data_IF_533179371072
#
_entry.id   IF_533179371072
#
_cell.length_a   1.000
_cell.length_b   1.000
_cell.length_c   1.000
_cell.angle_alpha   90.00
_cell.angle_beta   90.00
_cell.angle_gamma   90.00
#
_symmetry.space_group_name_H-M   'P 1'
#
loop_
_entity.id
_entity.type
_entity.pdbx_description
1 polymer ?
#
# COMPACT_ATOMS: atom_id res chain seq x y z
N UNK A 1 -46.04 -10.15 0.86
CA UNK A 1 -44.79 -9.21 1.57
C UNK A 1 -43.52 -9.47 1.71
N UNK A 2 -42.63 -8.85 0.97
CA UNK A 2 -41.08 -8.78 0.85
C UNK A 2 -40.69 -9.13 2.37
N UNK A 3 -40.00 -10.18 3.05
CA UNK A 3 -39.25 -10.02 3.79
C UNK A 3 -38.18 -9.54 3.76
N UNK A 4 -37.86 -8.44 4.41
CA UNK A 4 -36.76 -7.44 4.02
C UNK A 4 -35.49 -8.05 4.78
N UNK A 5 -34.16 -7.94 4.59
CA UNK A 5 -33.29 -8.30 5.14
C UNK A 5 -32.99 -8.36 6.68
N UNK A 6 -32.98 -9.70 7.34
CA UNK A 6 -33.14 -9.94 8.75
C UNK A 6 -32.27 -8.92 9.69
N UNK A 7 -32.48 -7.67 10.25
CA UNK A 7 -31.95 -6.83 11.30
C UNK A 7 -31.02 -7.28 11.89
N UNK A 8 -29.64 -7.21 12.05
CA UNK A 8 -28.59 -7.51 12.92
C UNK A 8 -28.83 -7.35 14.31
N UNK A 9 -28.49 -8.77 14.95
CA UNK A 9 -29.25 -8.42 16.77
C UNK A 9 -28.37 -7.13 17.34
N UNK A 10 -28.97 -6.57 18.03
CA UNK A 10 -27.61 -5.91 19.09
C UNK A 10 -28.66 -4.36 19.79
N UNK A 11 -28.42 -4.34 21.15
CA UNK A 11 -29.20 -3.13 21.53
C UNK A 11 -28.70 -1.70 20.84
N UNK A 12 -29.87 -0.91 20.32
CA UNK A 12 -29.89 -0.01 19.34
C UNK A 12 -30.14 1.68 20.22
N UNK A 13 -29.61 2.52 19.36
CA UNK A 13 -29.65 3.99 19.76
C UNK A 13 -31.11 4.43 19.24
N UNK A 14 -31.57 5.45 19.64
CA UNK A 14 -33.03 6.10 19.49
C UNK A 14 -33.14 6.34 18.44
N UNK A 15 -32.03 6.89 17.56
CA UNK A 15 -32.14 7.23 15.60
C UNK A 15 -32.04 5.59 15.33
N UNK A 16 -32.05 4.24 15.83
CA UNK A 16 -31.62 2.63 15.17
C UNK A 16 -30.50 2.07 15.00
N UNK A 17 -29.39 3.10 14.65
CA UNK A 17 -28.06 1.99 14.87
C UNK A 17 -27.74 1.38 15.93
N UNK A 18 -26.91 0.24 15.36
CA UNK A 18 -26.87 -0.69 16.77
C UNK A 18 -25.63 0.63 17.59
N UNK A 19 -26.16 0.33 18.96
CA UNK A 19 -25.05 1.46 19.80
C UNK A 19 -23.53 0.19 19.90
N UNK A 20 -22.78 1.21 20.49
CA UNK A 20 -21.27 0.97 20.38
C UNK A 20 -21.01 1.03 21.65
N UNK A 21 -21.94 1.23 22.89
CA UNK A 21 -21.35 1.78 23.73
C UNK A 21 -21.35 0.34 25.05
N UNK A 22 -19.94 -0.08 25.59
CA UNK A 22 -19.44 -1.13 26.59
C UNK A 22 -19.03 -1.99 25.24
N UNK A 23 -19.64 -1.84 23.74
CA UNK A 23 -18.08 -3.01 23.28
C UNK A 23 -17.23 -3.06 22.65
N UNK A 24 -16.16 -3.57 23.28
CA UNK A 24 -14.31 -3.57 22.85
C UNK A 24 -14.86 -3.47 21.12
N UNK A 25 -13.94 -2.08 20.85
CA UNK A 25 -13.77 -2.11 19.45
C UNK A 25 -12.92 -3.12 18.87
N UNK A 26 -13.80 -3.91 17.84
CA UNK A 26 -13.79 -5.19 17.22
C UNK A 26 -11.92 -5.01 16.49
N UNK A 27 -11.08 -5.51 17.36
CA UNK A 27 -9.32 -4.72 17.41
C UNK A 27 -8.95 -5.48 16.13
N UNK A 28 -10.05 -6.47 15.15
CA UNK A 28 -9.27 -7.39 13.94
C UNK A 28 -9.53 -8.90 14.29
N UNK A 29 -9.53 -9.47 12.88
CA UNK A 29 -9.99 -10.63 12.78
C UNK A 29 -8.01 -11.29 13.38
N UNK A 30 -8.21 -12.67 13.73
CA UNK A 30 -7.09 -13.38 13.95
C UNK A 30 -6.31 -13.37 12.66
N UNK A 31 -6.46 -13.18 11.89
CA UNK A 31 -5.60 -12.90 10.48
C UNK A 31 -4.87 -11.33 10.68
N UNK A 32 -5.61 -10.76 11.20
CA UNK A 32 -4.93 -9.36 11.34
C UNK A 32 -4.14 -9.52 12.39
N UNK A 33 -4.01 -9.44 13.26
CA UNK A 33 -3.56 -10.34 14.71
C UNK A 33 -2.06 -10.85 14.16
N UNK A 34 -1.89 -12.13 12.93
CA UNK A 34 -1.35 -12.97 12.51
C UNK A 34 -0.13 -11.76 11.32
N UNK A 35 -0.60 -10.75 10.91
CA UNK A 35 -0.41 -10.20 9.97
C UNK A 35 0.71 -9.02 11.02
N UNK A 36 0.11 -8.70 11.92
CA UNK A 36 0.82 -7.24 12.47
C UNK A 36 1.48 -8.13 13.29
N UNK A 37 1.92 -9.44 13.95
CA UNK A 37 2.83 -10.39 14.37
C UNK A 37 4.15 -10.71 13.72
N UNK A 38 3.35 -10.63 11.77
CA UNK A 38 4.64 -11.00 11.45
C UNK A 38 5.35 -10.13 10.69
N UNK A 39 4.69 -8.71 10.26
CA UNK A 39 5.39 -7.71 9.50
C UNK A 39 5.17 -6.15 10.51
N UNK A 40 4.72 -6.79 11.84
CA UNK A 40 4.46 -4.84 12.97
C UNK A 40 3.75 -4.17 11.86
N UNK A 41 3.88 -2.89 12.10
CA UNK A 41 2.95 -1.26 11.13
C UNK A 41 3.23 -1.70 9.94
N UNK A 42 4.32 -2.61 9.47
CA UNK A 42 4.72 -2.27 8.07
C UNK A 42 4.07 -3.31 7.32
N UNK A 43 2.66 -4.27 7.67
CA UNK A 43 2.29 -5.39 6.93
C UNK A 43 1.11 -5.00 6.31
N UNK A 44 0.60 -4.02 6.17
CA UNK A 44 -0.61 -3.21 5.73
C UNK A 44 -0.61 -3.26 3.39
N UNK A 45 0.84 -2.99 3.40
CA UNK A 45 1.13 -2.45 1.79
C UNK A 45 2.49 -3.53 1.39
N UNK A 46 2.47 -3.96 0.21
CA UNK A 46 3.71 -4.54 -0.70
C UNK A 46 4.87 -3.80 -0.20
N UNK A 47 5.14 -2.53 -0.21
CA UNK A 47 6.75 -1.85 0.08
C UNK A 47 6.90 -2.23 1.29
N UNK A 48 5.97 -2.03 2.71
CA UNK A 48 6.04 -2.54 4.04
C UNK A 48 6.38 -4.01 4.18
N UNK A 49 6.02 -4.74 3.57
CA UNK A 49 6.60 -5.91 3.46
C UNK A 49 7.36 -6.59 3.01
N UNK A 50 8.11 -6.15 1.28
CA UNK A 50 9.09 -6.29 1.43
C UNK A 50 10.43 -5.48 2.18
N UNK A 51 10.00 -5.02 2.88
CA UNK A 51 10.98 -3.76 3.36
C UNK A 51 11.44 -4.74 4.72
N UNK A 52 10.53 -5.33 5.41
CA UNK A 52 10.85 -5.97 6.74
C UNK A 52 11.43 -7.34 7.05
N UNK A 53 11.45 -8.20 4.90
CA UNK A 53 11.99 -9.01 4.83
C UNK A 53 13.11 -8.58 4.70
N UNK A 54 14.00 -7.75 4.54
CA UNK A 54 15.07 -6.80 3.57
C UNK A 54 15.21 -7.44 2.12
N UNK A 55 13.88 -7.54 1.50
CA UNK A 55 14.62 -7.24 0.27
C UNK A 55 14.55 -6.01 -0.42
N UNK A 56 14.15 -4.90 0.04
CA UNK A 56 13.93 -3.36 -0.49
C UNK A 56 14.49 -2.96 0.95
N UNK A 57 15.37 -1.38 0.18
CA UNK A 57 16.30 -0.44 1.25
C UNK A 57 15.03 0.21 1.79
N UNK A 58 15.28 1.07 3.23
CA UNK A 58 14.13 1.40 3.29
C UNK A 58 13.89 3.19 2.63
N UNK A 59 15.02 3.97 1.90
CA UNK A 59 14.47 4.87 0.97
C UNK A 59 13.43 4.22 -0.13
N UNK A 60 14.05 3.08 -0.52
CA UNK A 60 12.70 2.55 -1.68
C UNK A 60 11.14 2.58 -0.91
N UNK A 61 11.42 2.40 -0.25
CA UNK A 61 10.08 1.88 0.72
C UNK A 61 9.16 3.33 0.63
N UNK A 62 10.29 4.10 1.33
CA UNK A 62 9.89 5.54 1.95
C UNK A 62 9.43 6.23 0.47
N UNK A 63 9.95 6.29 -1.22
CA UNK A 63 9.79 6.74 -2.08
C UNK A 63 8.71 5.86 -2.68
N UNK A 64 8.59 4.58 -2.66
CA UNK A 64 7.36 4.35 -3.14
C UNK A 64 6.04 4.40 -2.27
N UNK A 65 6.15 4.37 -1.05
CA UNK A 65 4.55 4.78 -0.38
C UNK A 65 4.91 6.55 -0.72
N UNK A 66 5.48 7.13 -0.72
CA UNK A 66 5.46 8.90 -1.23
C UNK A 66 4.47 8.72 -2.71
N UNK A 67 4.98 7.90 -3.69
CA UNK A 67 4.49 7.36 -5.04
C UNK A 67 3.09 7.35 -5.01
N UNK A 68 2.46 6.06 -3.79
CA UNK A 68 1.43 5.47 -3.97
C UNK A 68 0.29 6.70 -3.09
N UNK A 69 0.76 7.38 -2.17
CA UNK A 69 0.10 8.11 -1.52
C UNK A 69 -0.67 9.66 -2.19
N UNK A 70 0.58 9.42 -3.70
CA UNK A 70 0.08 10.83 -4.44
C UNK A 70 -0.52 10.63 -6.03
N UNK A 71 -0.44 9.02 -6.10
CA UNK A 71 -1.57 8.20 -7.22
C UNK A 71 -2.70 8.32 -6.52
N UNK A 72 -3.18 7.64 -5.54
CA UNK A 72 -4.33 7.24 -5.49
C UNK A 72 -5.49 8.61 -5.81
N UNK A 73 -5.19 9.58 -4.86
CA UNK A 73 -5.75 11.25 -4.91
C UNK A 73 -6.15 11.46 -6.65
N UNK A 74 -5.07 11.36 -7.31
CA UNK A 74 -5.44 11.73 -8.42
C UNK A 74 -5.52 10.74 -9.52
N UNK A 75 -5.12 9.14 -9.65
CA UNK A 75 -5.60 8.74 -10.58
C UNK A 75 -6.53 7.51 -9.69
N UNK A 76 -6.59 7.21 -8.60
CA UNK A 76 -7.43 6.27 -8.42
C UNK A 76 -8.40 6.48 -7.44
N UNK A 77 -8.96 5.42 -6.96
CA UNK A 77 -10.94 5.75 -6.17
C UNK A 77 -10.82 6.26 -4.76
N UNK A 78 -9.53 7.21 -4.57
CA UNK A 78 -9.39 8.11 -3.47
C UNK A 78 -8.72 7.85 -2.32
N UNK A 79 -8.05 8.97 -0.99
CA UNK A 79 -6.90 9.16 -0.62
C UNK A 79 -7.16 7.34 0.56
N UNK A 80 -5.84 7.17 0.76
CA UNK A 80 -5.77 5.69 1.83
C UNK A 80 -5.38 6.00 3.17
N UNK A 81 -5.42 5.79 3.97
CA UNK A 81 -5.12 5.71 5.35
C UNK A 81 -4.99 4.23 6.06
N UNK A 82 -3.91 3.80 6.57
CA UNK A 82 -3.93 2.82 7.42
C UNK A 82 -5.29 2.92 8.51
N UNK A 83 -6.26 1.81 8.54
CA UNK A 83 -7.14 1.83 9.68
C UNK A 83 -6.59 1.42 11.01
N UNK A 84 -5.35 0.93 11.58
CA UNK A 84 -4.93 1.01 12.67
C UNK A 84 -4.07 2.15 12.95
N UNK A 85 -3.11 3.22 12.34
CA UNK A 85 -2.60 4.42 12.29
C UNK A 85 -3.43 5.07 12.72
N UNK A 86 -3.29 5.49 14.14
CA UNK A 86 -4.11 6.54 14.98
C UNK A 86 -3.65 7.93 14.22
N UNK A 87 -5.16 8.89 13.97
CA UNK A 87 -5.09 9.96 13.42
C UNK A 87 -4.50 10.21 12.20
N UNK A 88 -5.11 10.05 11.40
CA UNK A 88 -4.94 10.63 9.88
C UNK A 88 -5.89 12.18 9.58
N UNK A 89 -4.61 13.08 10.33
CA UNK A 89 -5.53 14.48 9.56
C UNK A 89 -6.05 14.82 8.29
N UNK A 90 -7.24 14.73 8.72
CA UNK A 90 -8.11 15.26 6.71
C UNK A 90 -7.58 16.79 6.51
N UNK A 91 -7.16 17.01 5.96
CA UNK A 91 -6.68 18.45 5.20
C UNK A 91 -7.60 18.11 4.20
N UNK A 92 -8.66 19.15 3.68
CA UNK A 92 -9.07 18.89 2.67
C UNK A 92 -8.05 19.87 1.76
N UNK A 93 -7.20 19.75 0.18
CA UNK A 93 -6.40 20.29 -0.77
C UNK A 93 -7.53 21.59 -1.24
N UNK A 94 -7.43 22.03 -0.93
CA UNK A 94 -8.38 23.80 -1.09
C UNK A 94 -7.27 24.39 -2.43
N UNK A 95 -6.15 23.96 -2.01
CA UNK A 95 -5.05 24.65 -3.24
C UNK A 95 -5.21 24.11 -4.69
N UNK A 96 -5.70 24.06 -5.63
CA UNK A 96 -5.83 24.00 -6.89
C UNK A 96 -4.31 23.90 -7.72
N UNK A 97 -3.47 24.73 -7.60
CA UNK A 97 -1.97 24.61 -8.13
C UNK A 97 -1.55 23.58 -7.32
N UNK A 98 -1.16 23.11 -5.70
CA UNK A 98 -0.82 21.97 -5.31
C UNK A 98 -1.00 20.77 -5.80
N UNK A 99 -2.71 20.90 -5.93
CA UNK A 99 -2.77 20.05 -6.55
C UNK A 99 -2.08 19.12 -8.26
N UNK A 100 -2.68 20.40 -8.87
CA UNK A 100 -1.74 20.72 -10.17
C UNK A 100 0.15 20.11 -9.77
N UNK A 101 0.73 21.08 -9.47
CA UNK A 101 1.80 20.69 -8.83
C UNK A 101 2.55 19.08 -8.75
N UNK A 102 1.45 18.65 -7.49
CA UNK A 102 1.22 16.98 -7.30
C UNK A 102 1.46 16.03 -8.86
N UNK A 103 0.37 16.30 -9.79
CA UNK A 103 0.24 15.79 -10.36
C UNK A 103 1.24 15.95 -11.89
N UNK A 104 1.65 16.90 -11.92
CA UNK A 104 2.98 17.29 -12.47
C UNK A 104 3.59 16.31 -11.98
N UNK A 105 4.62 16.21 -10.82
CA UNK A 105 4.95 15.44 -10.49
C UNK A 105 5.16 14.58 -10.16
N UNK A 106 4.14 13.70 -10.09
CA UNK A 106 3.66 12.42 -10.34
C UNK A 106 3.81 11.72 -11.59
N UNK A 107 3.35 12.40 -12.67
CA UNK A 107 3.15 12.46 -13.89
C UNK A 107 4.52 11.77 -14.43
N UNK A 108 5.87 12.82 -14.47
CA UNK A 108 7.34 12.99 -14.67
C UNK A 108 7.58 11.49 -13.90
N UNK A 109 7.56 11.34 -12.64
CA UNK A 109 8.01 10.32 -12.26
C UNK A 109 7.29 8.60 -13.07
N UNK A 110 6.42 8.73 -13.23
CA UNK A 110 6.02 7.51 -13.74
C UNK A 110 5.92 7.72 -15.50
N UNK A 111 6.57 8.78 -16.36
CA UNK A 111 7.16 8.60 -17.11
C UNK A 111 8.66 8.19 -17.32
N UNK A 112 9.73 8.63 -16.28
CA UNK A 112 10.95 8.19 -15.82
C UNK A 112 10.78 6.56 -15.77
N UNK A 113 9.94 6.07 -14.89
CA UNK A 113 9.76 5.04 -15.14
C UNK A 113 9.08 3.84 -16.46
N UNK A 114 8.05 4.42 -16.96
CA UNK A 114 8.03 3.66 -18.54
C UNK A 114 9.20 4.21 -19.62
N UNK A 115 9.83 5.00 -19.20
CA UNK A 115 11.22 4.59 -20.05
C UNK A 115 11.97 3.97 -19.87
N UNK A 116 12.15 3.19 -18.93
CA UNK A 116 12.75 1.84 -18.64
C UNK A 116 12.49 1.07 -19.02
N UNK A 117 11.18 0.53 -19.59
CA UNK A 117 10.64 -0.80 -20.50
C UNK A 117 9.31 -1.05 -19.74
N UNK A 118 8.47 -1.66 -20.20
CA UNK A 118 7.32 -2.57 -20.23
C UNK A 118 7.33 -3.06 -18.88
N UNK A 119 8.34 -4.11 -18.73
CA UNK A 119 8.27 -5.21 -17.99
C UNK A 119 8.68 -4.64 -16.38
N UNK A 120 9.55 -3.33 -16.72
CA UNK A 120 10.00 -2.61 -15.25
C UNK A 120 8.59 -1.73 -14.48
N UNK A 121 7.94 -1.35 -15.92
CA UNK A 121 6.85 -0.45 -15.40
C UNK A 121 5.66 -1.47 -14.64
N UNK A 122 5.54 -2.82 -15.52
CA UNK A 122 4.53 -3.84 -14.69
C UNK A 122 5.23 -3.76 -13.40
N UNK A 123 6.60 -4.21 -13.30
CA UNK A 123 7.00 -4.89 -11.61
C UNK A 123 6.92 -3.57 -10.78
N UNK A 124 7.53 -2.46 -11.38
CA UNK A 124 7.33 -1.67 -10.54
C UNK A 124 5.52 -1.01 -10.01
N UNK A 125 4.89 -1.14 -11.10
CA UNK A 125 2.91 -0.83 -10.54
C UNK A 125 2.67 -1.74 -9.62
N UNK A 126 3.08 -3.17 -10.25
CA UNK A 126 2.69 -4.35 -9.19
C UNK A 126 3.06 -4.00 -7.52
N UNK A 127 4.27 -3.36 -7.10
CA UNK A 127 4.79 -3.32 -6.07
C UNK A 127 4.08 -2.30 -5.91
N UNK A 128 4.00 -0.68 -6.05
CA UNK A 128 4.07 0.68 -5.75
C UNK A 128 2.53 0.98 -5.69
N UNK A 129 2.21 0.67 -7.36
CA UNK A 129 0.80 1.01 -7.58
C UNK A 129 -0.80 0.81 -7.11
N UNK A 130 0.16 -0.87 -7.45
CA UNK A 130 -1.38 -2.18 -7.31
C UNK A 130 -2.02 -2.24 -5.67
N UNK A 131 -2.62 -1.90 -5.20
CA UNK A 131 -2.69 -1.89 -3.64
C UNK A 131 -3.70 -2.72 -3.44
N UNK A 132 -3.09 -4.07 -2.94
CA UNK A 132 -3.61 -5.45 -3.02
C UNK A 132 -3.47 -5.18 -1.32
N UNK A 133 -4.61 -4.26 -0.26
CA UNK A 133 -4.64 -4.31 0.96
C UNK A 133 -4.12 -5.40 1.59
N UNK A 134 -4.70 -6.99 1.19
CA UNK A 134 -4.98 -8.27 1.68
C UNK A 134 -3.46 -9.00 1.26
N UNK A 135 -3.30 -8.63 0.41
CA UNK A 135 -2.04 -9.46 -0.70
C UNK A 135 -1.32 -8.80 -0.95
N UNK A 136 0.20 -9.38 -1.60
CA UNK A 136 1.16 -8.77 -2.00
C UNK A 136 0.94 -9.00 -3.67
N UNK A 137 1.84 -8.52 -4.49
CA UNK A 137 1.63 -9.14 -5.92
C UNK A 137 2.21 -10.45 -5.86
N UNK A 138 1.84 -11.50 -6.14
CA UNK A 138 1.73 -13.20 -5.67
C UNK A 138 3.53 -13.53 -6.18
N UNK A 139 4.39 -12.80 -6.74
CA UNK A 139 5.61 -13.00 -6.49
C UNK A 139 6.44 -12.64 -5.71
N UNK A 140 6.22 -11.48 -4.79
CA UNK A 140 6.84 -10.90 -3.42
C UNK A 140 6.37 -11.82 -2.29
N UNK A 141 5.13 -12.17 -2.46
CA UNK A 141 4.27 -13.13 -1.45
C UNK A 141 5.23 -14.33 -1.34
N UNK A 142 5.53 -15.24 -2.50
CA UNK A 142 6.43 -16.13 -2.79
C UNK A 142 7.81 -15.98 -2.44
N UNK A 143 8.49 -14.62 -2.35
CA UNK A 143 10.02 -14.37 -2.42
C UNK A 143 9.75 -14.11 -0.53
N UNK A 144 8.69 -13.81 -0.13
CA UNK A 144 8.80 -13.63 1.25
C UNK A 144 8.41 -15.46 1.86
N UNK A 145 7.84 -15.84 1.45
CA UNK A 145 7.84 -17.28 1.82
C UNK A 145 8.98 -18.20 1.77
N UNK A 146 9.45 -17.95 0.44
CA UNK A 146 10.64 -18.58 0.63
C UNK A 146 11.95 -18.64 1.79
N UNK A 147 12.01 -16.73 1.60
CA UNK A 147 13.41 -16.73 2.89
C UNK A 147 12.68 -16.91 3.97
N UNK A 148 11.46 -16.63 4.73
CA UNK A 148 10.52 -17.31 5.79
C UNK A 148 11.27 -18.87 5.86
N UNK A 149 11.11 -19.71 5.39
CA UNK A 149 11.21 -21.11 5.06
C UNK A 149 12.53 -21.40 4.45
N UNK A 150 13.37 -20.71 4.28
CA UNK A 150 15.23 -20.83 4.40
C UNK A 150 15.12 -21.64 2.99
N UNK A 151 14.70 -21.08 1.98
CA UNK A 151 14.45 -22.41 0.58
C UNK A 151 14.42 -20.82 -0.57
N UNK A 152 15.66 -21.75 -1.83
CA UNK A 152 15.47 -20.97 -2.71
C UNK A 152 14.54 -20.21 -2.93
N UNK A 153 14.73 -19.02 -3.68
CA UNK A 153 13.84 -18.09 -4.25
C UNK A 153 13.91 -18.75 -5.95
N UNK A 154 12.45 -18.59 -6.59
CA UNK A 154 12.33 -18.78 -8.01
C UNK A 154 13.20 -17.46 -8.63
N UNK A 155 14.04 -18.24 -9.64
CA UNK A 155 14.66 -16.80 -10.35
C UNK A 155 13.60 -15.63 -11.23
N UNK A 156 12.35 -16.12 -11.18
CA UNK A 156 11.63 -15.16 -12.25
C UNK A 156 10.94 -14.61 -11.34
N UNK A 157 11.00 -14.77 -9.65
CA UNK A 157 10.31 -13.88 -8.99
C UNK A 157 11.21 -13.01 -8.66
N UNK A 158 12.67 -13.54 -8.40
CA UNK A 158 13.94 -12.35 -8.21
C UNK A 158 13.99 -11.63 -9.26
N UNK A 159 13.87 -11.84 -10.68
CA UNK A 159 13.49 -11.12 -11.96
C UNK A 159 12.89 -10.00 -11.58
N UNK A 160 11.58 -10.16 -11.21
CA UNK A 160 10.35 -8.88 -11.17
C UNK A 160 10.73 -8.54 -9.96
N UNK A 161 11.57 -8.28 -8.75
CA UNK A 161 12.05 -7.52 -7.88
C UNK A 161 13.04 -7.03 -8.36
N UNK A 162 13.81 -7.34 -8.93
CA UNK A 162 15.13 -6.56 -9.75
C UNK A 162 14.42 -5.76 -10.42
N UNK A 163 13.59 -5.84 -11.53
CA UNK A 163 12.91 -4.90 -12.07
C UNK A 163 11.96 -4.20 -11.29
N UNK A 164 11.54 -3.47 -10.43
CA UNK A 164 10.65 -3.06 -9.79
C UNK A 164 11.82 -2.17 -9.04
N UNK A 165 13.00 -2.81 -8.32
CA UNK A 165 14.01 -1.87 -8.23
C UNK A 165 14.75 -1.29 -8.87
N UNK A 166 14.97 -1.70 -9.81
CA UNK A 166 15.54 -0.54 -11.33
C UNK A 166 14.61 0.74 -11.39
N UNK A 167 13.14 0.64 -11.32
CA UNK A 167 12.38 1.61 -11.14
C UNK A 167 12.36 2.48 -9.89
N UNK A 168 12.65 1.44 -8.79
CA UNK A 168 12.42 3.02 -7.32
C UNK A 168 13.93 3.58 -7.64
N UNK A 169 15.17 2.90 -7.47
CA UNK A 169 16.65 3.26 -7.72
C UNK A 169 16.41 5.06 -9.01
N UNK A 170 16.10 4.44 -10.04
CA UNK A 170 15.82 5.65 -10.50
C UNK A 170 15.36 7.30 -10.34
N UNK A 171 14.77 6.46 -9.24
CA UNK A 171 13.73 7.92 -8.84
C UNK A 171 14.34 8.35 -7.35
N UNK A 172 15.36 7.63 -6.81
CA UNK A 172 15.85 7.80 -5.83
C UNK A 172 17.08 8.73 -6.04
N UNK A 173 17.47 7.89 -7.13
CA UNK A 173 18.79 8.85 -7.62
C UNK A 173 18.70 10.28 -8.42
N UNK A 174 17.45 10.23 -8.83
CA UNK A 174 17.22 11.38 -9.06
C UNK A 174 16.22 12.54 -8.21
N UNK A 175 15.99 12.33 -7.07
CA UNK A 175 15.69 12.96 -5.49
C UNK A 175 17.31 13.29 -5.38
N UNK A 176 17.81 12.44 -4.87
CA UNK A 176 19.60 13.04 -4.44
C UNK A 176 19.91 14.42 -5.23
N UNK A 177 19.96 14.10 -7.11
CA UNK A 177 20.45 15.35 -7.71
C UNK A 177 19.88 16.61 -8.01
N UNK A 178 18.55 16.07 -7.49
CA UNK A 178 17.47 18.04 -7.35
C UNK A 178 17.60 18.47 -5.76
N UNK A 179 18.72 17.42 -4.56
CA UNK A 179 19.10 18.24 -3.28
C UNK A 179 19.97 19.43 -3.36
#
# INVERSE_FOLDING_TARGET
MARGRKRKKGKRTPSGQLSRAGKPRDRGSAAAEAKASLYGTDGTDALGRAYRFNLISLEARDTGRALGRAYWPIFGVGKMSCTLAGQSSGGHIEDEEQALRNEQWLNERLATVNALGSDVRKAFDELVIDINPDCGPAWLDRLIHAKRMDRDCSNRDLVKLAQAMTGLEILIDRLDRAA
#
